data_IF_726345930366
#
_entry.id   IF_726345930366
#
_cell.length_a   1.000
_cell.length_b   1.000
_cell.length_c   1.000
_cell.angle_alpha   90.00
_cell.angle_beta   90.00
_cell.angle_gamma   90.00
#
_symmetry.space_group_name_H-M   'P 1'
#
loop_
_entity.id
_entity.type
_entity.pdbx_description
1 polymer ?
#
# COMPACT_ATOMS: atom_id res chain seq x y z
N UNK A 1 -8.11 10.25 37.09
CA UNK A 1 -8.81 8.74 36.62
C UNK A 1 -8.19 9.01 34.90
N UNK A 2 -8.69 10.28 34.40
CA UNK A 2 -8.46 10.24 32.96
C UNK A 2 -7.32 10.66 32.68
N UNK A 3 -6.25 11.46 33.48
CA UNK A 3 -4.89 11.87 33.13
C UNK A 3 -4.62 10.15 32.79
N UNK A 4 -4.62 9.12 33.85
CA UNK A 4 -3.58 7.94 34.13
C UNK A 4 -4.54 7.19 32.54
N UNK A 5 -5.56 7.19 32.30
CA UNK A 5 -5.97 6.19 31.27
C UNK A 5 -5.38 7.07 29.71
N UNK A 6 -5.57 8.46 29.84
CA UNK A 6 -4.67 8.68 28.55
C UNK A 6 -2.63 8.73 28.52
N UNK A 7 -2.83 8.55 29.43
CA UNK A 7 -1.17 8.41 29.59
C UNK A 7 -0.58 6.46 29.37
N UNK A 8 -2.06 5.99 29.38
CA UNK A 8 -1.66 4.19 29.33
C UNK A 8 -2.39 4.29 27.71
N UNK A 9 -3.75 4.91 27.40
CA UNK A 9 -3.68 4.63 25.61
C UNK A 9 -2.50 5.01 24.76
N UNK A 10 -1.87 5.70 25.22
CA UNK A 10 -0.34 6.36 24.45
C UNK A 10 1.10 5.94 24.16
N UNK A 11 0.46 4.85 25.57
CA UNK A 11 1.82 3.75 25.82
C UNK A 11 2.71 2.71 24.40
N UNK A 12 1.46 2.08 23.88
CA UNK A 12 1.77 1.41 23.15
C UNK A 12 2.33 1.95 21.53
N UNK A 13 1.89 3.21 21.42
CA UNK A 13 2.38 3.92 20.05
C UNK A 13 3.88 4.14 20.46
N UNK A 14 4.23 4.64 21.46
CA UNK A 14 5.81 5.19 21.63
C UNK A 14 6.87 3.95 21.80
N UNK A 15 6.24 2.69 22.24
CA UNK A 15 6.65 1.55 22.56
C UNK A 15 6.73 0.82 20.81
N UNK A 16 5.59 0.96 20.14
CA UNK A 16 5.98 0.58 18.58
C UNK A 16 6.77 1.47 17.87
N UNK A 17 6.83 2.99 18.45
CA UNK A 17 8.47 3.60 17.39
C UNK A 17 9.58 3.56 17.84
N UNK A 18 9.85 3.15 19.27
CA UNK A 18 11.26 2.74 19.72
C UNK A 18 11.48 1.52 18.84
N UNK A 19 10.43 0.62 19.06
CA UNK A 19 10.89 -1.01 18.47
C UNK A 19 11.06 -0.99 16.95
N UNK A 20 10.03 -0.05 15.96
CA UNK A 20 10.23 0.01 14.55
C UNK A 20 11.82 0.72 14.43
N UNK A 21 12.22 1.86 14.84
CA UNK A 21 12.89 2.64 15.14
C UNK A 21 14.17 1.43 15.30
N UNK A 22 14.32 1.00 16.20
CA UNK A 22 15.59 -0.31 16.77
C UNK A 22 15.67 -1.15 15.39
N UNK A 23 14.61 -1.99 14.85
CA UNK A 23 14.53 -2.88 14.25
C UNK A 23 15.23 -2.29 12.57
N UNK A 24 14.59 -1.18 12.37
CA UNK A 24 15.43 -0.73 10.87
C UNK A 24 16.26 -0.06 10.86
N UNK A 25 16.86 0.18 12.37
CA UNK A 25 18.44 1.03 12.24
C UNK A 25 19.18 -0.18 12.16
N UNK A 26 18.47 -2.21 12.73
CA UNK A 26 19.19 -2.94 12.66
C UNK A 26 19.32 -3.52 11.71
N UNK A 27 17.86 -3.62 10.93
CA UNK A 27 18.05 -3.61 9.57
C UNK A 27 18.99 -3.39 8.59
N UNK A 28 19.05 -2.11 8.51
CA UNK A 28 20.40 -0.89 7.73
C UNK A 28 21.55 -0.94 8.05
N UNK A 29 21.77 -1.49 9.04
CA UNK A 29 23.41 -2.22 9.27
C UNK A 29 23.02 -3.79 8.65
N UNK A 30 22.62 -4.85 8.53
CA UNK A 30 22.60 -5.98 8.44
C UNK A 30 22.53 -6.07 7.01
N UNK A 31 21.48 -5.58 6.26
CA UNK A 31 21.20 -5.71 4.97
C UNK A 31 21.91 -5.70 3.57
N UNK A 32 23.42 -4.70 3.89
CA UNK A 32 24.12 -4.34 3.23
C UNK A 32 25.04 -5.44 3.31
N UNK A 33 25.75 -6.26 4.58
CA UNK A 33 26.48 -7.00 4.30
C UNK A 33 25.94 -8.85 4.05
N UNK A 34 24.58 -8.46 3.16
CA UNK A 34 23.84 -9.68 2.60
C UNK A 34 23.44 -9.05 1.45
N UNK A 35 24.28 -8.36 0.74
CA UNK A 35 23.67 -7.64 -0.15
C UNK A 35 22.52 -7.16 -0.80
N UNK A 36 21.33 -6.61 0.23
CA UNK A 36 20.16 -6.83 -0.08
C UNK A 36 20.52 -5.25 -0.65
N UNK A 37 20.45 -4.96 -1.81
CA UNK A 37 20.80 -3.60 -2.69
C UNK A 37 20.07 -3.11 -4.02
N UNK A 38 18.66 -2.27 -3.72
CA UNK A 38 18.49 -1.76 -5.73
C UNK A 38 19.67 -1.42 -6.07
N UNK A 39 20.11 -2.18 -7.04
CA UNK A 39 21.17 -1.24 -7.74
C UNK A 39 20.08 -0.72 -8.93
N UNK A 40 20.89 0.58 -9.82
CA UNK A 40 19.77 1.08 -10.73
C UNK A 40 19.66 0.37 -12.04
N UNK A 41 18.80 0.33 -12.39
CA UNK A 41 18.37 -0.04 -13.70
C UNK A 41 17.90 0.69 -14.95
N UNK A 42 17.63 0.44 -16.23
CA UNK A 42 16.31 1.01 -17.51
C UNK A 42 15.43 1.31 -16.73
N UNK A 43 14.64 0.82 -15.71
CA UNK A 43 13.56 0.96 -14.94
C UNK A 43 13.56 2.22 -13.71
N UNK A 44 14.59 1.68 -12.99
CA UNK A 44 14.67 2.68 -12.01
C UNK A 44 14.50 3.86 -11.72
N UNK A 45 13.75 4.30 -10.93
CA UNK A 45 13.51 6.05 -10.76
C UNK A 45 14.82 6.79 -10.12
N UNK A 46 15.62 6.15 -9.55
CA UNK A 46 16.74 6.46 -8.37
C UNK A 46 18.13 6.16 -9.19
N UNK A 47 19.24 6.57 -9.20
CA UNK A 47 20.67 6.86 -9.53
C UNK A 47 21.67 6.06 -8.60
N UNK A 48 21.28 6.02 -7.38
CA UNK A 48 22.44 5.67 -6.27
C UNK A 48 21.30 4.41 -5.94
N UNK A 49 22.77 3.40 -5.82
CA UNK A 49 22.74 1.79 -4.97
C UNK A 49 22.09 2.11 -3.53
N UNK A 50 20.56 1.50 -3.67
CA UNK A 50 19.68 2.05 -2.19
C UNK A 50 19.71 0.62 -1.56
N UNK A 51 19.66 0.23 -0.03
CA UNK A 51 19.27 -0.48 0.65
C UNK A 51 17.56 -1.20 0.46
N UNK A 52 17.23 -2.08 0.09
CA UNK A 52 15.53 -2.49 -0.54
C UNK A 52 15.18 -3.27 0.99
N UNK A 53 13.99 -3.59 1.28
CA UNK A 53 13.44 -5.05 1.67
C UNK A 53 12.59 -4.19 3.23
N UNK A 54 13.43 -2.96 3.48
CA UNK A 54 13.21 -1.88 4.67
C UNK A 54 11.58 -2.29 5.05
N UNK A 55 10.74 -2.37 4.33
CA UNK A 55 9.08 -2.44 4.46
C UNK A 55 8.71 -3.67 5.39
N UNK A 56 9.94 -4.72 5.65
CA UNK A 56 9.85 -5.81 6.61
C UNK A 56 9.01 -5.20 7.55
N UNK A 57 9.85 -3.64 8.14
CA UNK A 57 9.00 -3.50 9.78
C UNK A 57 7.31 -3.28 9.38
N UNK A 58 6.30 -3.41 8.50
CA UNK A 58 5.33 -3.12 8.26
C UNK A 58 4.82 -4.38 9.03
N UNK A 59 5.07 -5.23 7.96
CA UNK A 59 3.76 -6.84 8.68
C UNK A 59 4.94 -7.26 10.13
N UNK A 60 5.63 -7.09 10.20
CA UNK A 60 6.54 -7.27 11.58
C UNK A 60 5.91 -6.51 12.86
N UNK A 61 5.64 -5.03 12.35
CA UNK A 61 5.29 -4.59 13.58
C UNK A 61 3.94 -4.83 13.61
N UNK A 62 3.35 -4.42 12.59
CA UNK A 62 1.92 -5.33 12.61
C UNK A 62 1.40 -6.60 13.35
N UNK A 63 2.02 -7.26 13.32
CA UNK A 63 1.95 -9.29 13.50
C UNK A 63 2.70 -8.79 15.21
N UNK A 64 3.67 -7.98 15.78
CA UNK A 64 3.78 -8.35 16.97
C UNK A 64 2.47 -7.31 17.87
N UNK A 65 2.12 -6.46 17.15
CA UNK A 65 1.20 -6.17 18.05
C UNK A 65 -0.52 -6.63 17.82
N UNK A 66 -0.77 -7.47 16.89
CA UNK A 66 -1.84 -8.69 17.07
C UNK A 66 -1.43 -9.54 18.26
N UNK A 67 -0.28 -9.67 18.54
CA UNK A 67 0.02 -11.02 19.06
C UNK A 67 0.40 -10.29 20.94
N UNK A 68 1.00 -9.38 20.79
CA UNK A 68 1.02 -8.75 22.23
C UNK A 68 -0.21 -8.00 23.10
N UNK A 69 -0.96 -7.38 22.31
CA UNK A 69 -1.81 -6.84 22.36
C UNK A 69 -3.29 -6.90 21.82
N UNK A 70 -3.30 -7.95 20.97
CA UNK A 70 -4.69 -8.23 20.71
C UNK A 70 -5.44 -9.32 21.61
N UNK A 71 -6.76 -10.22 21.20
CA UNK A 71 -7.10 -10.78 21.81
C UNK A 71 -6.89 -12.29 21.53
N UNK A 72 -6.18 -13.26 22.33
CA UNK A 72 -5.72 -15.12 21.90
C UNK A 72 -6.58 -15.24 20.56
N UNK A 73 -6.07 -15.63 19.68
CA UNK A 73 -6.66 -16.71 18.53
C UNK A 73 -7.41 -15.22 17.50
N UNK A 74 -7.23 -13.87 17.94
CA UNK A 74 -7.54 -13.34 17.18
C UNK A 74 -6.64 -13.08 15.60
N UNK A 75 -6.82 -12.65 14.50
CA UNK A 75 -6.60 -12.79 13.25
C UNK A 75 -5.51 -13.85 12.68
N UNK A 76 -5.32 -15.10 13.41
CA UNK A 76 -4.46 -16.00 12.93
C UNK A 76 -4.60 -15.92 11.53
N UNK A 77 -5.26 -16.65 10.76
CA UNK A 77 -5.58 -17.06 9.34
C UNK A 77 -5.04 -15.47 8.37
N UNK A 78 -5.48 -13.70 9.06
CA UNK A 78 -4.43 -12.69 8.51
C UNK A 78 -3.43 -12.76 8.67
N UNK A 79 -2.75 -13.43 9.77
CA UNK A 79 -0.97 -13.06 10.19
C UNK A 79 -0.15 -14.67 9.56
N UNK A 80 -0.81 -15.51 9.11
CA UNK A 80 -0.26 -16.57 8.48
C UNK A 80 -0.38 -16.15 6.99
N UNK A 81 -1.27 -15.57 6.53
CA UNK A 81 -1.46 -14.73 4.62
C UNK A 81 -0.63 -13.59 5.37
N UNK A 82 -0.50 -12.91 5.76
CA UNK A 82 0.49 -11.61 5.88
C UNK A 82 2.04 -12.57 5.65
N UNK A 83 2.21 -13.48 6.67
CA UNK A 83 3.92 -13.71 6.88
C UNK A 83 4.34 -14.62 5.70
N UNK A 84 3.12 -15.16 5.22
CA UNK A 84 3.64 -16.42 4.03
C UNK A 84 3.86 -15.34 2.37
N UNK A 85 2.94 -13.84 2.88
CA UNK A 85 3.33 -13.01 1.64
C UNK A 85 4.74 -12.32 1.93
N UNK A 86 4.93 -11.75 3.13
CA UNK A 86 5.93 -11.12 3.53
C UNK A 86 7.56 -11.67 3.64
N UNK A 87 7.11 -13.55 3.67
CA UNK A 87 8.74 -14.29 3.59
C UNK A 87 8.92 -14.20 2.38
N UNK A 88 7.65 -14.58 0.99
CA UNK A 88 8.13 -14.61 -0.22
C UNK A 88 8.42 -13.25 -0.63
N UNK A 89 7.99 -12.06 -0.42
CA UNK A 89 8.20 -10.71 -1.05
C UNK A 89 9.22 -10.15 -0.87
N UNK A 90 9.85 -10.97 0.81
CA UNK A 90 11.43 -10.37 0.93
C UNK A 90 12.05 -11.64 0.48
N UNK A 91 12.06 -12.36 -0.09
CA UNK A 91 12.51 -13.19 -0.80
C UNK A 91 12.94 -12.64 -2.41
N UNK A 92 12.13 -12.10 -2.47
CA UNK A 92 11.73 -11.51 -4.04
C UNK A 92 12.66 -10.06 -3.86
N UNK A 93 12.64 -9.68 -2.83
CA UNK A 93 13.86 -8.45 -2.94
C UNK A 93 15.13 -8.99 -2.45
N UNK A 94 15.35 -10.50 -2.66
CA UNK A 94 16.87 -10.46 -2.43
C UNK A 94 17.24 -10.98 -3.63
N UNK A 95 16.32 -12.04 -4.34
CA UNK A 95 16.55 -12.85 -5.24
C UNK A 95 15.08 -13.22 -6.17
N UNK A 96 15.36 -13.06 -7.52
CA UNK A 96 14.15 -12.93 -8.53
C UNK A 96 13.13 -14.29 -8.40
N UNK A 97 11.96 -13.94 -7.84
CA UNK A 97 10.62 -14.86 -7.84
C UNK A 97 10.03 -15.29 -8.74
N UNK A 98 9.79 -16.36 -9.12
CA UNK A 98 9.18 -16.68 -10.44
C UNK A 98 7.53 -15.82 -10.18
N UNK A 99 6.69 -15.50 -11.56
CA UNK A 99 5.86 -14.96 -11.34
C UNK A 99 4.46 -15.42 -10.77
N UNK A 100 4.73 -17.03 -11.22
CA UNK A 100 3.68 -18.11 -10.53
C UNK A 100 3.97 -18.40 -9.30
N UNK A 101 4.83 -18.38 -8.64
CA UNK A 101 5.38 -18.64 -7.12
C UNK A 101 4.36 -17.52 -6.34
N UNK A 102 5.01 -15.88 -6.76
CA UNK A 102 4.37 -15.31 -6.30
C UNK A 102 2.98 -14.94 -6.05
N UNK A 103 2.39 -14.92 -7.10
CA UNK A 103 0.65 -15.75 -7.38
C UNK A 103 -0.05 -16.34 -6.38
N UNK A 104 0.82 -17.67 -6.60
CA UNK A 104 0.38 -18.79 -5.72
C UNK A 104 0.85 -18.51 -4.53
N UNK A 105 1.52 -17.64 -3.92
CA UNK A 105 1.67 -17.02 -2.28
C UNK A 105 0.41 -16.03 -2.15
N UNK A 106 -0.10 -15.33 -3.23
CA UNK A 106 -0.87 -14.45 -2.93
C UNK A 106 -2.45 -15.03 -3.31
N UNK A 107 -2.80 -16.48 -4.01
CA UNK A 107 -3.75 -17.16 -3.80
C UNK A 107 -4.11 -17.62 -2.33
N UNK A 108 -3.19 -18.16 -1.85
CA UNK A 108 -3.15 -18.53 -0.63
C UNK A 108 -3.58 -17.76 0.70
N UNK A 109 -2.71 -16.62 0.69
CA UNK A 109 -2.88 -15.71 1.62
C UNK A 109 -4.39 -14.99 1.58
N UNK A 110 -4.86 -14.66 0.24
CA UNK A 110 -6.05 -14.13 -0.02
C UNK A 110 -7.25 -15.14 0.40
N UNK A 111 -6.75 -16.52 -0.11
CA UNK A 111 -7.70 -17.74 0.79
C UNK A 111 -8.17 -17.78 2.23
N UNK A 112 -6.74 -17.61 2.94
CA UNK A 112 -6.65 -17.57 4.58
C UNK A 112 -7.53 -15.93 4.84
N UNK A 113 -7.06 -15.03 4.31
CA UNK A 113 -8.06 -13.56 4.17
C UNK A 113 -9.69 -14.07 4.32
N UNK A 114 -9.86 -14.69 3.08
CA UNK A 114 -11.21 -15.21 3.38
C UNK A 114 -11.96 -16.09 4.66
N UNK A 115 -11.21 -16.87 4.90
CA UNK A 115 -11.53 -18.01 6.25
C UNK A 115 -11.67 -16.82 7.23
N UNK A 116 -10.65 -16.15 7.40
CA UNK A 116 -10.86 -14.72 8.60
C UNK A 116 -11.82 -14.22 8.47
N UNK A 117 -12.65 -13.32 7.57
CA UNK A 117 -13.50 -12.89 7.29
C UNK A 117 -15.22 -13.83 6.73
N UNK A 118 -14.67 -15.25 7.13
CA UNK A 118 -16.24 -16.10 6.54
C UNK A 118 -16.56 -15.85 5.26
N UNK A 119 -15.78 -15.24 4.11
CA UNK A 119 -16.15 -15.30 3.20
C UNK A 119 -16.19 -16.22 2.09
N UNK A 120 -15.99 -17.21 2.76
CA UNK A 120 -16.43 -18.73 2.10
C UNK A 120 -17.97 -19.13 1.66
N UNK A 121 -18.49 -18.16 2.51
CA UNK A 121 -20.16 -18.24 2.56
C UNK A 121 -21.14 -17.62 1.87
N UNK A 122 -20.41 -16.74 0.60
CA UNK A 122 -20.61 -16.12 -0.63
C UNK A 122 -20.59 -16.21 -1.62
N UNK A 123 -21.82 -16.38 -2.91
CA UNK A 123 -21.68 -16.87 -3.95
C UNK A 123 -20.59 -17.22 -4.79
N UNK A 124 -20.15 -17.77 -5.07
CA UNK A 124 -18.84 -18.05 -5.79
C UNK A 124 -18.47 -17.42 -6.89
N UNK A 125 -19.45 -16.49 -7.73
CA UNK A 125 -18.77 -15.34 -8.67
C UNK A 125 -17.84 -14.24 -7.37
N UNK A 126 -19.03 -13.98 -6.04
CA UNK A 126 -18.42 -12.79 -5.83
C UNK A 126 -17.34 -13.32 -4.91
N UNK A 127 -16.56 -14.21 -4.83
CA UNK A 127 -15.65 -14.84 -3.82
C UNK A 127 -14.40 -14.31 -5.38
N UNK A 128 -14.71 -15.17 -6.39
CA UNK A 128 -13.79 -14.77 -7.57
C UNK A 128 -13.57 -13.40 -8.08
N UNK A 129 -14.93 -12.44 -7.71
CA UNK A 129 -14.61 -11.05 -8.17
C UNK A 129 -13.45 -10.25 -7.25
N UNK A 130 -14.02 -10.75 -5.92
CA UNK A 130 -13.39 -10.06 -5.16
C UNK A 130 -11.91 -10.32 -4.79
N UNK A 131 -11.53 -11.47 -4.66
CA UNK A 131 -10.42 -12.67 -5.16
C UNK A 131 -9.17 -11.21 -6.07
N UNK A 132 -9.76 -11.39 -6.81
CA UNK A 132 -9.20 -10.71 -8.05
C UNK A 132 -9.00 -9.14 -7.56
N UNK A 133 -10.00 -8.66 -7.26
CA UNK A 133 -9.93 -7.40 -6.47
C UNK A 133 -8.39 -6.90 -5.83
N UNK A 134 -8.52 -7.92 -4.64
CA UNK A 134 -7.71 -8.22 -3.29
C UNK A 134 -6.18 -8.44 -4.44
N UNK A 135 -5.84 -9.38 -5.29
CA UNK A 135 -5.07 -9.91 -5.84
C UNK A 135 -4.54 -8.08 -6.70
N UNK A 136 -5.22 -7.61 -7.71
CA UNK A 136 -4.88 -6.85 -8.22
C UNK A 136 -4.36 -5.36 -7.22
N UNK A 137 -5.16 -5.62 -5.93
CA UNK A 137 -4.66 -4.41 -4.85
C UNK A 137 -3.40 -4.46 -4.72
N UNK A 138 -2.88 -5.77 -4.19
CA UNK A 138 -1.45 -6.19 -4.25
C UNK A 138 -0.47 -6.04 -4.92
N UNK A 139 -1.17 -6.30 -6.44
CA UNK A 139 -0.10 -5.81 -7.34
C UNK A 139 -0.05 -4.22 -8.03
N UNK A 140 -0.88 -3.71 -7.76
CA UNK A 140 -1.14 -1.98 -7.83
C UNK A 140 -0.50 -1.69 -6.88
N UNK A 141 -0.38 -1.87 -5.39
CA UNK A 141 0.65 -1.25 -4.09
C UNK A 141 2.07 -2.06 -4.87
N UNK A 142 2.42 -3.09 -5.48
CA UNK A 142 3.89 -3.01 -5.97
C UNK A 142 4.76 -1.98 -7.14
N UNK A 143 3.83 -2.03 -8.41
CA UNK A 143 4.01 -0.62 -9.20
C UNK A 143 3.88 0.11 -8.80
N UNK A 144 3.23 1.20 -8.00
CA UNK A 144 3.05 2.09 -7.27
C UNK A 144 3.96 2.42 -6.28
N UNK A 145 4.96 1.28 -5.82
CA UNK A 145 6.13 1.68 -5.46
C UNK A 145 7.46 2.04 -5.49
N UNK A 146 7.73 3.28 -6.41
CA UNK A 146 8.32 3.44 -7.42
C UNK A 146 9.19 4.42 -7.11
N UNK A 147 9.37 5.48 -6.36
CA UNK A 147 9.52 6.25 -5.83
C UNK A 147 9.88 7.06 -4.28
N UNK A 148 11.03 7.94 -4.13
CA UNK A 148 10.78 8.26 -2.56
C UNK A 148 9.45 8.58 -1.82
N UNK A 149 9.61 7.92 -1.00
CA UNK A 149 8.02 8.16 0.30
C UNK A 149 6.93 7.81 -0.21
N UNK A 150 6.40 7.56 -1.49
CA UNK A 150 4.95 7.24 -1.93
C UNK A 150 4.34 6.30 -1.50
N UNK A 151 5.12 5.42 -1.62
CA UNK A 151 4.10 3.96 -0.42
C UNK A 151 4.41 4.19 1.07
N UNK A 152 5.06 4.73 1.50
CA UNK A 152 5.24 5.65 3.17
C UNK A 152 4.27 6.09 3.36
N UNK A 153 4.19 7.54 2.48
CA UNK A 153 2.83 8.87 3.12
C UNK A 153 1.56 8.04 2.55
N UNK A 154 1.92 7.31 1.66
CA UNK A 154 0.33 6.88 0.77
C UNK A 154 -0.39 6.04 2.10
N UNK A 155 0.57 4.71 2.45
CA UNK A 155 0.28 3.82 3.39
C UNK A 155 0.46 4.29 5.18
N UNK A 156 0.80 5.95 5.51
CA UNK A 156 0.69 6.09 6.80
C UNK A 156 -0.53 7.11 6.54
N UNK A 157 -1.55 7.71 5.23
CA UNK A 157 -2.30 8.18 5.35
C UNK A 157 -3.69 6.97 5.31
N UNK A 158 -3.55 5.74 4.74
CA UNK A 158 -4.70 5.13 4.85
C UNK A 158 -4.45 4.47 5.80
N UNK A 159 -3.59 3.84 7.12
CA UNK A 159 -3.56 3.31 8.14
C UNK A 159 -4.07 4.26 8.91
N UNK A 160 -3.83 5.61 9.29
CA UNK A 160 -4.25 6.56 9.99
C UNK A 160 -6.14 6.45 9.56
N UNK A 161 -6.45 6.24 8.42
CA UNK A 161 -7.86 6.74 8.18
C UNK A 161 -8.66 5.47 8.55
N UNK A 162 -8.16 4.14 8.67
CA UNK A 162 -8.48 3.17 9.06
C UNK A 162 -8.23 2.88 10.48
N UNK A 163 -7.57 3.28 11.02
CA UNK A 163 -7.50 3.69 12.82
C UNK A 163 -8.49 4.46 13.09
N UNK A 164 -8.69 5.59 12.67
CA UNK A 164 -9.87 6.48 12.72
C UNK A 164 -11.13 5.47 12.67
N UNK A 165 -11.46 4.60 11.99
CA UNK A 165 -12.57 4.18 12.25
C UNK A 165 -12.61 2.69 12.76
N UNK A 166 -11.86 2.23 13.26
CA UNK A 166 -11.56 0.55 14.21
C UNK A 166 -11.05 1.03 15.18
N UNK A 167 -9.71 1.90 15.04
CA UNK A 167 -9.38 2.49 16.65
C UNK A 167 -8.38 0.90 16.69
N UNK A 168 -8.28 -0.46 16.21
CA UNK A 168 -7.48 -1.59 16.44
C UNK A 168 -5.80 -0.84 16.28
N UNK A 169 -5.60 -1.66 17.37
CA UNK A 169 -4.69 -1.71 18.02
C UNK A 169 -3.21 -1.72 17.33
N UNK A 170 -3.42 -2.75 16.48
CA UNK A 170 -2.56 -3.21 15.60
C UNK A 170 -2.04 -2.52 14.45
N UNK A 171 -3.09 -1.57 14.00
CA UNK A 171 -2.41 -0.19 13.17
C UNK A 171 -1.97 0.89 13.76
N UNK A 172 -1.82 0.43 15.37
CA UNK A 172 -0.77 1.63 15.80
C UNK A 172 0.53 0.90 15.58
N UNK A 173 0.63 -0.10 15.12
CA UNK A 173 1.81 -0.75 14.94
C UNK A 173 2.45 -0.66 13.90
N UNK A 174 1.47 -0.58 13.03
CA UNK A 174 1.70 -0.21 11.22
C UNK A 174 2.19 1.15 11.09
N UNK A 175 1.07 2.17 12.18
CA UNK A 175 1.86 4.11 11.79
C UNK A 175 2.89 3.81 12.78
N UNK A 176 3.61 3.18 13.42
CA UNK A 176 4.94 3.62 13.79
C UNK A 176 5.91 3.13 13.38
N UNK A 177 5.70 2.34 12.53
CA UNK A 177 6.55 1.11 11.45
C UNK A 177 6.66 2.32 10.35
N UNK A 178 5.77 2.96 9.61
CA UNK A 178 5.56 3.78 8.73
C UNK A 178 6.06 4.70 8.93
N UNK A 179 5.83 5.64 10.16
CA UNK A 179 6.70 6.93 10.88
C UNK A 179 8.40 6.67 10.85
N UNK A 180 8.97 5.41 11.26
CA UNK A 180 10.17 4.97 11.49
C UNK A 180 10.63 5.15 10.04
N UNK A 181 10.07 4.47 8.98
CA UNK A 181 10.02 3.96 7.52
C UNK A 181 10.18 5.59 6.67
N UNK A 182 9.43 6.21 7.13
CA UNK A 182 9.55 7.89 6.47
C UNK A 182 10.66 8.69 6.50
N UNK A 183 11.03 8.17 7.67
CA UNK A 183 12.76 8.86 8.24
C UNK A 183 13.75 9.14 7.87
N UNK A 184 13.46 7.78 7.16
CA UNK A 184 15.03 7.23 6.40
C UNK A 184 14.43 7.00 4.82
N UNK A 185 13.31 6.98 4.53
CA UNK A 185 12.37 6.88 2.77
C UNK A 185 12.92 8.12 2.35
N UNK A 186 11.58 9.22 3.44
CA UNK A 186 11.39 10.47 2.74
C UNK A 186 12.20 11.54 2.53
N UNK A 187 13.26 10.96 1.66
CA UNK A 187 14.49 12.64 1.80
C UNK A 187 14.52 12.32 0.35
N UNK A 188 15.59 13.29 -0.34
CA UNK A 188 15.92 13.52 -1.70
C UNK A 188 16.61 12.22 -2.40
N UNK A 189 17.84 11.87 -1.24
CA UNK A 189 18.32 10.76 -1.11
C UNK A 189 17.81 9.36 -0.43
N UNK A 190 17.08 9.03 -0.26
CA UNK A 190 16.43 7.73 0.21
C UNK A 190 17.82 7.15 1.07
N UNK A 191 17.63 6.75 1.94
CA UNK A 191 18.58 5.33 2.64
C UNK A 191 18.26 3.77 2.57
N UNK A 192 16.90 4.01 2.33
CA UNK A 192 16.26 2.38 1.74
C UNK A 192 14.81 2.50 1.29
N UNK A 193 14.55 1.47 0.53
CA UNK A 193 13.30 1.28 -0.11
C UNK A 193 12.34 0.28 0.72
N UNK A 194 10.79 0.54 0.22
CA UNK A 194 9.97 -0.22 0.92
C UNK A 194 10.36 -1.71 0.49
N UNK A 195 10.54 -2.12 -0.41
CA UNK A 195 10.47 -3.16 -1.49
C UNK A 195 9.35 -4.05 -1.13
N UNK A 196 9.62 -5.42 -2.44
CA UNK A 196 7.98 -5.65 -2.88
C UNK A 196 7.32 -6.32 -1.27
N UNK A 197 8.23 -6.58 -0.51
CA UNK A 197 7.72 -6.74 0.76
C UNK A 197 7.21 -5.92 1.80
N UNK A 198 7.28 -4.94 1.36
CA UNK A 198 6.88 -3.71 2.13
C UNK A 198 5.68 -3.47 1.62
N UNK A 199 5.19 -3.22 -0.18
CA UNK A 199 4.17 -2.82 -0.70
C UNK A 199 2.99 -3.77 -0.24
N UNK A 200 3.22 -5.00 -0.94
CA UNK A 200 2.87 -6.16 -0.85
C UNK A 200 1.97 -6.33 0.70
N UNK A 201 2.39 -5.96 2.00
CA UNK A 201 2.11 -6.36 3.03
C UNK A 201 0.89 -5.43 3.36
N UNK A 202 1.66 -3.50 2.75
CA UNK A 202 0.64 -2.87 3.16
C UNK A 202 -0.68 -3.19 2.37
N UNK A 203 -0.60 -3.32 1.15
CA UNK A 203 -1.42 -3.89 0.31
C UNK A 203 -3.06 -4.66 0.51
N UNK A 204 -2.20 -6.01 1.67
CA UNK A 204 -3.24 -6.97 2.12
C UNK A 204 -3.56 -6.73 3.44
N UNK A 205 -3.11 -6.06 4.42
CA UNK A 205 -3.34 -5.23 5.62
C UNK A 205 -4.41 -4.43 5.06
N UNK A 206 -4.09 -3.67 4.14
CA UNK A 206 -5.38 -2.48 3.73
C UNK A 206 -6.15 -3.23 2.94
N UNK A 207 -6.68 -4.55 2.41
CA UNK A 207 -7.53 -5.30 1.84
C UNK A 207 -8.18 -5.77 2.69
N UNK A 208 -7.52 -6.50 4.21
CA UNK A 208 -8.65 -7.27 5.47
C UNK A 208 -9.61 -5.99 5.78
N UNK A 209 -8.50 -4.74 5.86
CA UNK A 209 -9.85 -3.60 6.70
C UNK A 209 -11.02 -3.00 5.91
N UNK A 210 -10.77 -2.87 4.49
CA UNK A 210 -11.43 -2.33 3.25
C UNK A 210 -12.98 -3.66 3.44
N UNK A 211 -11.97 -4.68 3.22
CA UNK A 211 -13.61 -6.09 3.17
C UNK A 211 -13.91 -6.13 4.31
N UNK A 212 -13.79 -6.04 5.08
CA UNK A 212 -13.91 -6.32 7.11
C UNK A 212 -15.33 -5.08 6.99
N UNK A 213 -14.87 -3.97 6.59
CA UNK A 213 -15.83 -2.53 6.57
C UNK A 213 -17.02 -2.84 5.76
N UNK A 214 -16.92 -3.47 4.45
CA UNK A 214 -17.46 -3.36 3.89
C UNK A 214 -18.77 -4.72 3.87
N UNK A 215 -17.93 -5.71 4.94
CA UNK A 215 -19.07 -6.63 5.30
C UNK A 215 -20.16 -5.69 6.32
N UNK A 216 -19.33 -5.32 7.65
CA UNK A 216 -19.96 -5.00 8.48
C UNK A 216 -20.94 -3.73 7.75
N UNK A 217 -20.65 -3.20 6.75
CA UNK A 217 -21.44 -1.82 6.80
C UNK A 217 -22.61 -2.34 5.33
N UNK A 218 -22.62 -3.43 5.17
CA UNK A 218 -22.91 -3.93 3.96
C UNK A 218 -23.14 -2.76 3.12
N UNK A 219 -21.97 -2.02 2.40
CA UNK A 219 -21.54 -1.32 1.57
C UNK A 219 -20.26 -1.56 1.06
N UNK A 220 -19.85 -1.63 -0.30
CA UNK A 220 -18.31 -1.37 -1.36
C UNK A 220 -17.60 -0.28 -0.86
N UNK A 221 -18.54 0.83 -0.69
CA UNK A 221 -17.58 2.20 -0.78
C UNK A 221 -16.49 2.52 -0.33
N UNK A 222 -16.07 1.50 0.88
CA UNK A 222 -14.68 1.83 1.76
C UNK A 222 -13.33 1.29 1.05
N UNK A 223 -13.70 1.12 -0.41
CA UNK A 223 -12.55 0.58 -1.40
C UNK A 223 -11.83 2.03 -1.81
N UNK A 224 -12.81 3.05 -1.58
CA UNK A 224 -12.63 4.19 -2.12
C UNK A 224 -11.72 5.41 -1.18
N UNK A 225 -10.74 4.34 0.35
CA UNK A 225 -9.63 4.71 0.96
C UNK A 225 -8.80 4.63 0.37
N UNK A 226 -8.89 3.92 -0.94
CA UNK A 226 -7.40 3.84 -2.17
C UNK A 226 -7.78 4.05 -3.40
N UNK A 227 -8.22 5.81 -2.49
CA UNK A 227 -9.00 5.64 -4.48
C UNK A 227 -7.74 6.38 -5.22
N UNK A 228 -6.74 6.90 -4.67
CA UNK A 228 -5.55 7.78 -5.59
C UNK A 228 -4.80 6.30 -6.02
N UNK A 229 -4.90 5.52 -6.02
CA UNK A 229 -3.73 4.24 -6.32
C UNK A 229 -4.50 3.45 -7.10
N UNK A 230 -6.00 3.45 -6.49
CA UNK A 230 -6.98 2.84 -7.52
C UNK A 230 -7.17 3.54 -9.60
N UNK A 231 -7.39 4.41 -8.95
CA UNK A 231 -7.47 5.54 -10.82
C UNK A 231 -5.96 5.50 -10.90
N UNK A 232 -5.22 5.64 -10.40
CA UNK A 232 -3.78 5.62 -11.10
C UNK A 232 -3.59 4.11 -11.84
N UNK A 233 -3.63 3.18 -11.19
CA UNK A 233 -3.60 1.48 -11.70
C UNK A 233 -4.76 1.60 -12.35
N UNK A 234 -5.71 1.55 -12.16
CA UNK A 234 -6.83 0.92 -13.31
C UNK A 234 -6.50 1.74 -14.26
N UNK A 235 -6.13 3.44 -14.59
CA UNK A 235 -6.35 3.83 -15.79
C UNK A 235 -5.07 3.80 -16.47
N UNK A 236 -4.28 2.97 -15.96
CA UNK A 236 -3.14 2.73 -16.53
C UNK A 236 -3.14 1.43 -17.30
N UNK A 237 -3.75 0.58 -16.59
CA UNK A 237 -3.76 -0.66 -17.74
C UNK A 237 -4.95 -0.08 -18.73
N UNK A 238 -5.93 0.53 -18.59
CA UNK A 238 -6.86 0.89 -19.47
C UNK A 238 -5.41 1.47 -20.64
N UNK A 239 -4.88 2.75 -20.62
CA UNK A 239 -4.19 2.60 -21.84
C UNK A 239 -2.89 1.66 -22.29
N UNK A 240 -2.29 0.62 -21.21
CA UNK A 240 -1.97 -0.20 -21.99
C UNK A 240 -2.55 -1.23 -23.07
N UNK A 241 -3.66 -1.45 -22.18
CA UNK A 241 -4.45 -2.54 -23.16
C UNK A 241 -4.95 -1.66 -24.59
N UNK A 242 -4.99 0.04 -24.35
CA UNK A 242 -5.48 0.59 -26.22
C UNK A 242 -4.10 0.49 -26.95
N UNK A 243 -2.66 0.89 -25.48
CA UNK A 243 -1.85 0.56 -26.28
C UNK A 243 -1.64 -1.37 -27.17
N UNK A 244 -2.08 -1.82 -26.61
CA UNK A 244 -1.96 -3.44 -26.46
C UNK A 244 -0.68 -4.04 -26.48
N UNK A 245 -0.12 -3.66 -24.84
CA UNK A 245 1.03 -3.76 -24.10
C UNK A 245 0.51 -4.54 -23.26
N UNK A 246 1.73 -5.67 -23.23
CA UNK A 246 1.32 -6.65 -22.33
C UNK A 246 0.99 -6.62 -20.38
N UNK A 247 -0.21 -6.39 -20.11
CA UNK A 247 -0.18 -5.72 -18.77
C UNK A 247 0.50 -6.82 -17.76
N UNK A 248 0.81 -8.05 -17.81
CA UNK A 248 1.79 -8.55 -16.88
C UNK A 248 3.44 -8.46 -16.80
N UNK A 249 3.75 -7.94 -17.71
CA UNK A 249 5.06 -7.25 -17.98
C UNK A 249 5.35 -5.89 -16.90
N UNK A 250 6.69 -6.05 -16.06
CA UNK A 250 6.82 -4.99 -15.39
C UNK A 250 6.78 -3.21 -16.46
N UNK A 251 6.51 -2.61 -16.07
CA UNK A 251 6.28 -1.45 -16.95
C UNK A 251 6.91 -0.20 -15.82
N UNK A 252 6.90 1.15 -16.62
CA UNK A 252 6.92 3.13 -16.55
C UNK A 252 6.05 3.57 -16.57
N UNK A 253 4.75 3.22 -16.59
CA UNK A 253 3.28 4.01 -17.38
C UNK A 253 2.51 4.63 -16.32
N UNK A 254 2.99 4.56 -15.17
CA UNK A 254 2.00 5.23 -13.74
C UNK A 254 2.29 6.65 -14.21
N UNK A 255 1.46 7.29 -13.73
CA UNK A 255 1.45 8.93 -13.70
C UNK A 255 2.17 9.55 -12.66
N UNK A 256 2.19 8.76 -11.68
CA UNK A 256 3.70 8.97 -11.00
C UNK A 256 4.73 9.25 -11.37
N UNK A 257 4.84 8.14 -11.73
CA UNK A 257 6.30 8.12 -12.35
C UNK A 257 6.43 8.81 -13.22
N UNK A 258 5.48 9.43 -14.67
CA UNK A 258 5.94 10.23 -15.50
C UNK A 258 5.96 11.72 -15.30
N UNK A 259 5.12 12.38 -13.93
CA UNK A 259 5.44 13.11 -13.12
C UNK A 259 6.91 13.22 -12.78
N UNK A 260 7.59 12.37 -12.04
CA UNK A 260 8.67 12.05 -11.35
C UNK A 260 10.08 12.06 -12.80
N UNK A 261 10.02 11.05 -13.52
CA UNK A 261 10.79 10.74 -14.69
C UNK A 261 10.57 11.92 -15.67
N UNK A 262 9.29 12.05 -16.19
CA UNK A 262 9.65 13.05 -17.60
C UNK A 262 9.55 14.51 -17.31
N UNK A 263 8.75 14.61 -16.02
CA UNK A 263 8.54 15.88 -15.97
C UNK A 263 9.46 16.37 -14.63
N UNK A 264 10.40 15.63 -14.58
CA UNK A 264 11.51 16.00 -13.19
C UNK A 264 11.07 16.70 -11.96
N UNK A 265 9.75 16.40 -12.00
CA UNK A 265 9.17 16.58 -10.40
C UNK A 265 10.10 16.31 -8.99
N UNK A 266 10.31 16.54 -8.38
CA UNK A 266 10.80 15.74 -7.16
C UNK A 266 10.10 14.94 -6.92
N UNK A 267 10.83 13.42 -6.18
CA UNK A 267 10.00 12.39 -5.96
C UNK A 267 8.93 13.03 -4.77
N UNK A 268 9.72 13.33 -3.37
CA UNK A 268 9.01 13.92 -1.97
C UNK A 268 7.82 14.53 -3.02
N UNK A 269 7.50 15.57 -3.86
CA UNK A 269 6.55 16.53 -4.26
C UNK A 269 5.47 15.66 -4.80
N UNK A 270 5.99 14.77 -5.39
CA UNK A 270 5.39 13.70 -6.33
C UNK A 270 3.92 12.78 -5.21
N UNK A 271 5.04 12.50 -4.07
CA UNK A 271 4.69 11.30 -3.05
C UNK A 271 3.83 12.47 -2.02
N UNK A 272 3.81 13.27 -1.73
CA UNK A 272 3.27 14.43 -1.06
C UNK A 272 1.67 14.57 -1.68
N UNK A 273 1.84 15.16 -3.08
CA UNK A 273 0.67 15.12 -3.81
C UNK A 273 -0.62 14.28 -3.61
N UNK A 274 0.39 12.71 -3.71
CA UNK A 274 -0.45 11.60 -3.49
C UNK A 274 -1.21 11.59 -2.69
N UNK A 275 -0.33 11.73 -1.78
CA UNK A 275 -0.62 11.55 -0.23
C UNK A 275 -1.93 12.12 0.45
N UNK A 276 -1.67 13.63 0.16
CA UNK A 276 -2.33 14.73 0.53
C UNK A 276 -3.51 14.81 0.06
N UNK A 277 -3.47 14.70 -1.61
CA UNK A 277 -5.03 13.90 -2.47
C UNK A 277 -6.06 12.79 -1.84
N UNK A 278 -5.09 12.07 -1.15
CA UNK A 278 -6.32 10.58 -0.52
C UNK A 278 -6.61 11.06 0.73
N UNK A 279 -5.39 11.83 1.17
CA UNK A 279 -6.18 12.64 2.50
C UNK A 279 -7.29 13.59 3.04
N UNK A 280 -7.18 13.84 1.86
CA UNK A 280 -8.60 15.00 1.66
C UNK A 280 -9.69 14.42 1.24
N UNK A 281 -9.41 13.64 0.14
CA UNK A 281 -10.58 12.53 -0.33
C UNK A 281 -11.24 11.79 1.00
N UNK A 282 -10.45 11.38 1.87
CA UNK A 282 -10.74 10.46 2.95
C UNK A 282 -11.57 11.29 4.12
N UNK A 283 -10.91 12.52 4.43
CA UNK A 283 -11.67 13.50 5.19
C UNK A 283 -12.87 13.99 4.48
N UNK A 284 -13.11 13.83 2.97
CA UNK A 284 -14.30 14.25 2.73
C UNK A 284 -15.04 12.79 2.64
N UNK A 285 -14.67 11.69 2.72
CA UNK A 285 -15.55 10.60 2.31
C UNK A 285 -16.12 10.41 4.01
N UNK A 286 -15.24 10.60 5.23
CA UNK A 286 -15.52 10.39 6.72
C UNK A 286 -17.03 11.08 6.81
N UNK A 287 -16.71 12.56 6.20
CA UNK A 287 -17.96 13.94 6.73
C UNK A 287 -19.47 13.24 6.16
N UNK A 288 -19.13 13.16 4.60
CA UNK A 288 -20.56 12.68 3.82
C UNK A 288 -20.93 11.47 4.32
N UNK A 289 -19.89 10.29 5.25
CA UNK A 289 -20.47 8.59 5.03
C UNK A 289 -21.41 8.78 6.61
N UNK A 290 -20.57 9.57 7.25
CA UNK A 290 -21.29 9.59 8.97
C UNK A 290 -22.80 10.15 8.84
N UNK A 291 -22.67 11.30 7.93
CA UNK A 291 -23.90 11.70 7.57
C UNK A 291 -24.75 11.22 6.79
N UNK A 292 -24.13 9.37 6.46
CA UNK A 292 -25.12 8.64 5.60
C UNK A 292 -25.56 9.18 3.95
N UNK A 293 -25.17 10.17 3.51
CA UNK A 293 -25.03 10.49 2.42
C UNK A 293 -23.52 10.23 1.23
N UNK A 294 -24.17 9.30 0.54
CA UNK A 294 -22.98 8.63 -0.59
C UNK A 294 -22.93 9.18 -1.77
N UNK A 295 -24.27 10.14 -2.66
CA UNK A 295 -23.80 10.58 -3.68
C UNK A 295 -22.52 11.50 -3.80
N UNK A 296 -22.37 12.75 -2.52
CA UNK A 296 -21.22 13.49 -2.59
C UNK A 296 -20.15 13.18 -2.92
N UNK A 297 -19.74 11.39 -2.13
CA UNK A 297 -18.62 10.62 -2.06
C UNK A 297 -18.18 10.75 -3.62
N UNK A 298 -19.53 9.58 -4.08
CA UNK A 298 -19.48 9.35 -5.59
C UNK A 298 -19.02 10.65 -6.17
N UNK A 299 -19.74 12.01 -6.41
CA UNK A 299 -19.66 12.75 -7.27
C UNK A 299 -17.89 13.37 -6.84
N UNK A 300 -17.34 13.28 -5.43
CA UNK A 300 -15.81 13.66 -5.40
C UNK A 300 -14.76 12.53 -5.76
N UNK A 301 -15.09 10.99 -6.30
CA UNK A 301 -14.47 10.38 -6.34
C UNK A 301 -14.69 10.82 -8.06
N UNK A 302 -15.77 10.77 -8.72
CA UNK A 302 -15.89 10.90 -9.86
C UNK A 302 -15.37 11.78 -10.93
N UNK A 303 -15.24 13.57 -9.85
CA UNK A 303 -14.67 14.37 -10.16
C UNK A 303 -12.70 14.28 -9.92
N UNK A 304 -12.51 13.32 -8.58
CA UNK A 304 -11.13 13.18 -9.11
C UNK A 304 -10.47 12.16 -10.44
N UNK A 305 -11.39 11.10 -10.76
CA UNK A 305 -11.30 10.69 -12.12
C UNK A 305 -10.79 11.72 -13.10
N UNK A 306 -12.00 12.32 -13.28
CA UNK A 306 -11.94 13.43 -14.30
C UNK A 306 -10.86 14.22 -14.68
N UNK A 307 -10.19 14.72 -13.08
CA UNK A 307 -8.97 15.85 -13.23
C UNK A 307 -8.11 14.75 -13.23
N UNK A 308 -8.12 13.72 -12.67
CA UNK A 308 -6.77 12.95 -12.76
C UNK A 308 -6.77 12.60 -14.53
N UNK A 309 -7.34 11.88 -15.27
CA UNK A 309 -7.60 11.93 -17.05
C UNK A 309 -7.24 13.44 -17.77
N UNK A 310 -7.83 14.33 -16.81
CA UNK A 310 -7.35 15.73 -17.66
C UNK A 310 -6.34 15.90 -17.62
N UNK A 311 -5.42 15.90 -16.22
CA UNK A 311 -3.98 15.95 -16.16
C UNK A 311 -3.09 15.50 -17.20
N UNK A 312 -3.41 14.09 -17.08
CA UNK A 312 -2.81 12.80 -17.55
C UNK A 312 -2.43 13.16 -19.23
N UNK A 313 -4.06 13.59 -19.84
CA UNK A 313 -4.18 13.36 -21.46
C UNK A 313 -3.37 15.56 -21.78
N UNK A 314 -3.95 16.27 -20.65
CA UNK A 314 -2.67 17.41 -20.90
C UNK A 314 -0.96 17.48 -21.13
N UNK A 315 -0.76 16.82 -19.58
CA UNK A 315 0.90 16.60 -19.78
C UNK A 315 1.23 15.37 -20.29
N UNK A 316 0.72 14.06 -20.73
CA UNK A 316 1.08 13.17 -21.08
C UNK A 316 0.72 13.35 -22.90
N UNK A 317 0.03 13.93 -23.37
CA UNK A 317 -0.64 14.19 -24.84
C UNK A 317 -0.88 12.86 -25.65
N UNK A 318 -0.03 12.99 -26.87
CA UNK A 318 -0.04 11.91 -27.77
C UNK A 318 0.72 10.74 -26.84
N UNK A 319 1.86 11.03 -26.46
CA UNK A 319 2.76 9.44 -26.14
C UNK A 319 1.87 8.78 -25.45
N UNK A 320 1.07 8.87 -24.91
CA UNK A 320 -0.26 8.10 -23.99
C UNK A 320 -1.40 7.21 -24.68
N UNK A 321 -1.45 7.91 -25.71
CA UNK A 321 -2.11 5.94 -26.62
C UNK A 321 -1.14 5.53 -27.76
N UNK A 322 0.39 6.29 -28.16
CA UNK A 322 1.31 5.63 -28.43
C UNK A 322 1.83 4.63 -27.98
N UNK A 323 2.34 3.45 -28.70
CA UNK A 323 3.20 2.55 -28.02
C UNK A 323 4.53 3.25 -28.24
N UNK A 324 4.99 2.73 -26.83
CA UNK A 324 6.18 2.66 -26.58
C UNK A 324 7.38 1.93 -27.29
N UNK A 325 7.99 2.24 -28.19
CA UNK A 325 9.03 1.29 -28.71
C UNK A 325 10.33 1.13 -27.90
N UNK A 326 10.01 0.16 -26.57
CA UNK A 326 10.71 -0.80 -25.91
C UNK A 326 12.03 -1.27 -26.09
#
# INVERSE_FOLDING_TARGET
MNLLLDTLSNKPIYFGWVVAFALLFGYLKIAPQYNIIDKPNQRSSHTNPTIRGAGIIFPVLYALFVLMFGHPGALVDLIMGLTLLGVVSFYDDVKDVPFGLRLFAQLIAVGLLFNELFVWLWPIWLIVFVGILIIGTINAFNFMDGINGISGIYGFVTAISLYAVKQDIALLGLIAALMAFLFFNLRKKAKCFSGDVGAVSLAFIFSYYILNFSIESKNPIWVLLLAVYGIDAAITIVFRLIRKENILRGHRSHFYQYLANERQIPHVAVSIIYGTTQALFNVLFFYFYFKQQMAPILYAFAGLVIIYLALRITLEGKTLVQQKTT
#
